data_IF_797469118181
#
_entry.id   IF_797469118181
#
_cell.length_a   1.000
_cell.length_b   1.000
_cell.length_c   1.000
_cell.angle_alpha   90.00
_cell.angle_beta   90.00
_cell.angle_gamma   90.00
#
_symmetry.space_group_name_H-M   'P 1'
#
loop_
_entity.id
_entity.type
_entity.pdbx_description
1 polymer ?
#
# COMPACT_ATOMS: atom_id res chain seq x y z
N UNK A 1 -12.69 5.02 19.66
CA UNK A 1 -11.99 6.07 18.78
C UNK A 1 -12.38 7.33 19.29
N UNK A 2 -12.37 8.64 19.77
CA UNK A 2 -12.58 10.02 20.01
C UNK A 2 -11.61 10.75 19.23
N UNK A 3 -11.62 11.53 18.37
CA UNK A 3 -10.63 12.83 18.28
C UNK A 3 -10.54 13.61 18.72
N UNK A 4 -9.55 13.49 19.84
CA UNK A 4 -9.23 15.02 20.74
C UNK A 4 -8.67 16.00 19.81
N UNK A 5 -8.92 17.07 19.83
CA UNK A 5 -8.71 18.71 19.49
C UNK A 5 -7.07 18.62 19.37
N UNK A 6 -6.72 19.61 18.09
CA UNK A 6 -5.15 19.75 18.16
C UNK A 6 -5.21 21.02 18.78
N UNK A 7 -3.62 21.09 19.28
CA UNK A 7 -3.57 22.44 20.24
C UNK A 7 -2.83 22.28 21.44
N UNK A 8 -1.89 21.48 21.50
CA UNK A 8 -0.75 21.13 22.71
C UNK A 8 0.43 20.06 22.49
N UNK A 9 1.45 21.24 23.11
CA UNK A 9 2.96 20.65 22.77
C UNK A 9 3.49 19.10 22.80
N UNK A 10 3.43 18.62 21.50
CA UNK A 10 3.83 17.26 20.76
C UNK A 10 4.71 16.34 22.40
N UNK A 11 5.58 17.37 22.56
CA UNK A 11 6.89 16.79 23.57
C UNK A 11 5.86 16.23 25.04
N UNK A 12 4.81 17.10 25.64
CA UNK A 12 4.30 17.00 26.42
C UNK A 12 3.28 15.64 26.91
N UNK A 13 2.85 15.55 25.72
CA UNK A 13 1.89 14.17 25.52
C UNK A 13 2.22 13.20 25.16
N UNK A 14 3.73 13.45 24.75
CA UNK A 14 4.56 12.08 24.54
C UNK A 14 5.19 11.37 26.27
N UNK A 15 5.26 12.41 27.27
CA UNK A 15 6.05 12.36 28.11
C UNK A 15 5.02 11.69 29.46
N UNK A 16 3.67 11.75 29.34
CA UNK A 16 2.67 11.57 29.79
C UNK A 16 2.16 10.20 29.25
N UNK A 17 2.41 10.12 28.21
CA UNK A 17 2.42 8.46 27.36
C UNK A 17 3.42 7.48 27.98
N UNK A 18 4.28 8.01 28.06
CA UNK A 18 5.61 7.17 28.02
C UNK A 18 5.30 6.98 29.82
N UNK A 19 4.73 7.94 30.47
CA UNK A 19 4.84 7.54 31.82
C UNK A 19 3.64 6.83 32.53
N UNK A 20 2.50 6.84 31.74
CA UNK A 20 1.30 6.03 31.72
C UNK A 20 1.28 4.55 31.41
N UNK A 21 1.94 4.65 30.23
CA UNK A 21 2.39 3.07 29.92
C UNK A 21 3.44 2.00 30.84
N UNK A 22 4.27 2.75 30.92
CA UNK A 22 4.96 2.34 32.55
C UNK A 22 4.81 1.86 32.97
N UNK A 23 3.26 2.77 33.70
CA UNK A 23 2.60 2.42 34.97
C UNK A 23 1.48 1.35 34.95
N UNK A 24 1.22 0.98 33.56
CA UNK A 24 0.18 -0.15 32.85
C UNK A 24 1.17 -1.11 32.66
N UNK A 25 2.54 -1.52 33.28
CA UNK A 25 3.21 -2.59 32.89
C UNK A 25 3.19 -3.45 31.52
N UNK A 26 2.70 -2.62 30.46
CA UNK A 26 3.00 -3.18 29.20
C UNK A 26 4.70 -3.79 28.61
N UNK A 27 4.56 -5.44 28.16
CA UNK A 27 5.57 -6.46 28.09
C UNK A 27 5.56 -5.55 26.77
N UNK A 28 4.80 -5.68 25.58
CA UNK A 28 5.33 -5.75 24.31
C UNK A 28 4.49 -4.27 23.62
N UNK A 29 5.14 -3.30 23.31
CA UNK A 29 4.91 -2.36 22.52
C UNK A 29 4.81 -2.53 20.87
N UNK A 30 3.99 -2.23 20.39
CA UNK A 30 3.88 -1.95 19.15
C UNK A 30 3.46 -0.34 18.72
N UNK A 31 4.50 0.45 17.84
CA UNK A 31 4.29 1.37 17.27
C UNK A 31 3.48 1.47 16.00
N UNK A 32 2.50 1.63 15.88
CA UNK A 32 1.75 1.44 14.16
C UNK A 32 1.63 3.33 13.68
N UNK A 33 2.85 3.90 14.34
CA UNK A 33 2.73 5.34 13.61
C UNK A 33 4.12 5.63 12.64
N UNK A 34 5.27 5.56 13.74
CA UNK A 34 6.46 6.00 13.32
C UNK A 34 6.77 7.09 12.68
N UNK A 35 7.03 7.09 11.64
CA UNK A 35 7.19 8.28 10.99
C UNK A 35 5.78 9.69 10.16
N UNK A 36 4.91 8.99 10.34
CA UNK A 36 3.53 9.30 10.09
C UNK A 36 2.92 9.93 10.73
N UNK A 37 1.64 10.62 10.86
CA UNK A 37 0.77 11.82 11.69
C UNK A 37 0.57 11.00 12.96
N UNK A 38 0.80 11.09 13.73
CA UNK A 38 -0.02 10.96 15.28
C UNK A 38 1.18 9.79 15.46
N UNK A 39 2.78 10.34 15.24
CA UNK A 39 3.60 9.66 16.26
C UNK A 39 4.19 10.14 17.49
N UNK A 40 4.75 9.11 18.49
CA UNK A 40 5.03 9.17 19.36
C UNK A 40 6.87 9.03 19.71
N UNK A 41 7.63 9.60 19.05
CA UNK A 41 8.51 9.06 18.95
C UNK A 41 9.15 8.81 20.41
N UNK A 42 9.30 10.37 20.82
CA UNK A 42 10.10 10.14 22.37
C UNK A 42 9.48 9.32 23.23
N UNK A 43 8.06 9.00 23.09
CA UNK A 43 7.51 8.08 24.20
C UNK A 43 8.50 6.46 23.82
N UNK A 44 8.24 5.68 22.49
CA UNK A 44 9.12 4.93 22.28
C UNK A 44 10.81 5.07 22.59
N UNK A 45 11.05 6.19 22.09
CA UNK A 45 12.46 6.11 22.87
C UNK A 45 13.00 5.89 24.32
N UNK A 46 12.51 6.72 25.06
CA UNK A 46 12.35 6.48 26.73
C UNK A 46 11.92 4.67 26.91
N UNK A 47 11.53 3.71 26.05
CA UNK A 47 11.29 2.81 26.53
C UNK A 47 10.03 2.56 27.24
N UNK A 48 8.98 2.68 26.22
CA UNK A 48 8.13 2.33 26.59
C UNK A 48 7.33 1.31 27.52
N UNK A 49 8.15 0.05 26.89
CA UNK A 49 8.17 -1.39 27.20
C UNK A 49 9.31 -2.65 26.90
N UNK A 50 9.49 -3.12 27.76
CA UNK A 50 10.77 -4.22 27.36
C UNK A 50 10.94 -4.76 26.23
N UNK A 51 9.69 -5.12 25.47
CA UNK A 51 10.32 -5.20 23.65
C UNK A 51 9.32 -3.87 23.08
N UNK A 52 9.67 -3.77 22.47
CA UNK A 52 9.27 -2.64 21.23
C UNK A 52 9.20 -2.65 19.77
N UNK A 53 8.13 -2.65 18.80
CA UNK A 53 8.51 -2.94 17.65
C UNK A 53 7.64 -1.86 16.63
N UNK A 54 7.97 -1.94 15.84
CA UNK A 54 7.42 -0.92 14.39
C UNK A 54 6.42 -1.85 13.59
N UNK A 55 5.12 -1.05 12.96
CA UNK A 55 4.45 -2.34 12.06
C UNK A 55 3.56 -0.97 11.46
N UNK A 56 2.86 -1.32 9.86
CA UNK A 56 1.84 -1.50 9.62
C UNK A 56 2.21 0.11 8.66
N UNK A 57 2.04 1.47 9.61
CA UNK A 57 2.31 2.62 9.22
C UNK A 57 3.03 3.49 8.03
N UNK A 58 4.69 3.17 8.70
CA UNK A 58 5.48 3.57 8.07
C UNK A 58 6.41 2.53 7.01
N UNK A 59 6.66 2.92 5.84
CA UNK A 59 7.19 1.90 5.02
C UNK A 59 8.92 1.48 5.08
N UNK A 60 9.40 2.39 5.99
CA UNK A 60 10.59 1.91 6.10
C UNK A 60 11.05 1.86 7.62
N UNK A 61 12.67 1.61 8.12
CA UNK A 61 13.36 1.23 9.21
C UNK A 61 12.58 2.83 10.39
N UNK A 62 12.00 2.75 11.41
CA UNK A 62 12.06 4.22 12.04
C UNK A 62 13.35 4.68 12.82
N UNK A 63 14.41 4.07 12.59
CA UNK A 63 15.65 4.42 13.23
C UNK A 63 16.38 4.75 14.59
N UNK A 64 15.10 4.54 14.78
CA UNK A 64 15.13 4.56 16.52
C UNK A 64 15.78 3.44 17.22
N UNK A 65 17.08 3.63 17.84
CA UNK A 65 17.70 2.87 18.82
C UNK A 65 16.64 2.32 19.47
N UNK A 66 15.75 2.82 20.38
CA UNK A 66 15.18 1.76 21.50
C UNK A 66 13.64 1.10 20.81
N UNK A 67 13.78 0.70 19.21
CA UNK A 67 12.82 -0.25 18.50
C UNK A 67 13.87 -1.44 18.25
N UNK A 68 12.95 -2.66 18.92
CA UNK A 68 13.88 -3.63 18.73
C UNK A 68 13.04 -4.43 17.67
N UNK A 69 12.14 -4.35 16.82
CA UNK A 69 11.51 -5.39 16.08
C UNK A 69 11.22 -4.39 14.94
N UNK A 70 10.93 -4.52 13.63
CA UNK A 70 10.14 -4.11 12.84
C UNK A 70 9.14 -5.38 12.05
N UNK A 71 7.88 -5.58 12.27
CA UNK A 71 6.96 -6.63 11.28
C UNK A 71 6.71 -6.13 10.07
N UNK A 72 7.43 -7.06 9.25
CA UNK A 72 6.81 -7.12 7.78
C UNK A 72 7.03 -8.75 7.33
N UNK A 73 6.86 -9.01 6.01
CA UNK A 73 6.78 -10.26 4.94
C UNK A 73 8.24 -10.53 4.61
N UNK A 74 8.50 -11.78 4.04
CA UNK A 74 9.54 -11.99 2.76
C UNK A 74 9.52 -11.43 1.49
N UNK A 75 8.18 -10.90 1.33
CA UNK A 75 8.55 -10.17 -0.28
C UNK A 75 8.16 -8.42 -0.14
N UNK A 76 8.19 -7.77 0.85
CA UNK A 76 8.64 -6.24 1.06
C UNK A 76 9.81 -6.27 1.85
N UNK A 77 10.42 -7.26 2.37
CA UNK A 77 11.75 -6.93 2.96
C UNK A 77 12.10 -8.44 2.63
N UNK A 78 13.16 -8.83 1.94
CA UNK A 78 13.52 -10.06 1.86
C UNK A 78 14.48 -10.11 2.15
N UNK A 79 15.20 -11.75 2.59
CA UNK A 79 16.92 -11.94 3.18
C UNK A 79 17.56 -10.87 2.47
N UNK A 80 18.32 -10.53 3.52
CA UNK A 80 19.14 -9.88 3.10
C UNK A 80 19.32 -8.20 2.88
N UNK A 81 17.93 -7.48 3.65
CA UNK A 81 17.69 -6.57 3.58
C UNK A 81 17.78 -5.49 4.85
N UNK A 82 18.37 -7.00 5.86
CA UNK A 82 18.48 -6.44 7.40
C UNK A 82 19.39 -5.41 7.50
N UNK A 83 20.72 -5.35 6.84
CA UNK A 83 21.70 -4.25 7.09
C UNK A 83 20.75 -2.83 6.80
N UNK A 84 20.21 -2.68 6.57
CA UNK A 84 19.73 -1.50 5.71
C UNK A 84 18.11 -0.89 7.17
N UNK A 85 18.41 -1.59 8.28
CA UNK A 85 17.18 -1.44 9.42
C UNK A 85 18.23 -1.70 10.50
N UNK A 86 17.40 -0.78 11.74
CA UNK A 86 17.80 -0.25 12.84
C UNK A 86 17.63 -1.70 13.88
N UNK A 87 15.94 -1.90 13.22
CA UNK A 87 15.35 -2.93 14.02
C UNK A 87 15.68 -4.10 13.54
N UNK A 88 15.59 -5.45 13.93
CA UNK A 88 15.42 -7.03 13.95
C UNK A 88 14.39 -7.06 13.04
N UNK A 89 14.41 -7.75 11.58
CA UNK A 89 12.87 -7.73 10.86
C UNK A 89 12.25 -9.14 11.44
N UNK A 90 11.11 -8.99 11.74
CA UNK A 90 9.87 -9.95 11.97
C UNK A 90 9.25 -10.40 11.10
N UNK A 91 9.21 -11.70 10.21
CA UNK A 91 8.68 -11.57 8.73
C UNK A 91 7.45 -12.88 9.57
N UNK A 92 6.05 -12.20 8.94
CA UNK A 92 4.88 -12.92 9.26
C UNK A 92 4.22 -12.77 7.82
N UNK A 93 4.74 -14.11 7.14
CA UNK A 93 4.21 -14.24 5.96
C UNK A 93 2.59 -15.45 5.76
N UNK A 94 1.91 -15.21 4.66
CA UNK A 94 2.28 -14.22 3.64
C UNK A 94 2.28 -13.26 2.91
N UNK A 95 1.49 -12.25 4.28
CA UNK A 95 1.50 -10.74 4.10
C UNK A 95 1.37 -10.35 5.04
N UNK A 96 2.33 -9.17 5.41
CA UNK A 96 2.04 -8.29 6.43
C UNK A 96 1.20 -7.75 7.18
N UNK A 97 0.17 -7.71 5.54
CA UNK A 97 -1.43 -6.43 6.16
C UNK A 97 -1.97 -8.15 6.01
N UNK A 98 -3.16 -7.61 6.74
CA UNK A 98 -4.63 -7.84 7.49
C UNK A 98 -5.99 -6.72 6.72
N UNK A 99 -6.21 -7.23 6.37
CA UNK A 99 -7.83 -6.04 5.17
C UNK A 99 -8.92 -6.62 5.74
N UNK A 100 -9.89 -6.29 6.38
CA UNK A 100 -11.01 -5.93 6.58
C UNK A 100 -11.75 -4.83 6.00
N UNK A 101 -12.79 -5.51 4.95
CA UNK A 101 -13.40 -4.63 3.72
C UNK A 101 -14.57 -3.87 4.44
N UNK A 102 -14.94 -2.72 3.75
CA UNK A 102 -16.00 -2.28 4.26
C UNK A 102 -17.28 -3.34 4.33
N UNK A 103 -18.39 -3.20 5.33
CA UNK A 103 -19.41 -4.05 5.36
C UNK A 103 -20.62 -3.81 4.04
N UNK A 104 -20.15 -3.01 3.49
CA UNK A 104 -20.92 -2.70 2.35
C UNK A 104 -19.85 -2.22 1.17
N UNK A 105 -19.72 -2.81 0.04
CA UNK A 105 -18.67 -2.76 -1.18
C UNK A 105 -19.82 -2.65 -2.52
N UNK A 106 -20.13 -1.61 -3.26
CA UNK A 106 -20.25 -1.36 -4.56
C UNK A 106 -19.97 -2.46 -5.25
N UNK A 107 -21.45 -2.92 -6.41
CA UNK A 107 -21.18 -3.37 -7.34
C UNK A 107 -19.98 -3.95 -8.10
N UNK A 108 -18.85 -4.94 -8.89
CA UNK A 108 -18.26 -5.08 -9.71
C UNK A 108 -18.69 -4.74 -11.13
N UNK A 109 -18.70 -3.90 -11.92
CA UNK A 109 -18.94 -3.26 -12.96
C UNK A 109 -17.79 -3.92 -14.00
N UNK A 110 -18.68 -4.77 -15.35
CA UNK A 110 -17.78 -4.87 -16.25
C UNK A 110 -16.45 -3.84 -16.60
N UNK A 111 -15.13 -4.00 -17.03
CA UNK A 111 -14.69 -3.01 -17.50
C UNK A 111 -14.76 -1.92 -18.42
N UNK A 112 -14.96 -0.76 -18.54
CA UNK A 112 -15.46 -0.01 -19.22
C UNK A 112 -15.02 0.06 -20.71
N UNK A 113 -13.82 -0.93 -20.79
CA UNK A 113 -13.43 -1.02 -22.31
C UNK A 113 -14.44 -2.18 -23.11
N UNK A 114 -15.46 -2.97 -22.17
CA UNK A 114 -16.77 -3.46 -23.01
C UNK A 114 -16.82 -2.68 -23.26
N UNK A 115 -17.31 -1.26 -23.22
CA UNK A 115 -18.89 -0.61 -23.93
C UNK A 115 -18.01 0.38 -25.04
N UNK A 116 -16.76 0.47 -25.03
CA UNK A 116 -16.33 1.27 -26.16
C UNK A 116 -14.78 0.96 -26.79
N UNK A 117 -14.37 -0.36 -26.42
CA UNK A 117 -13.31 -1.33 -26.64
C UNK A 117 -12.05 0.23 -26.03
N UNK A 118 -12.28 0.97 -25.66
CA UNK A 118 -10.64 1.54 -24.87
C UNK A 118 -10.49 1.50 -23.66
N UNK A 119 -8.97 1.00 -23.45
CA UNK A 119 -8.46 0.60 -22.21
C UNK A 119 -8.18 2.07 -21.74
N UNK A 120 -8.66 1.57 -20.44
CA UNK A 120 -8.34 2.43 -19.48
C UNK A 120 -7.79 2.25 -17.73
N UNK A 121 -6.49 2.44 -18.09
CA UNK A 121 -5.11 2.34 -17.53
C UNK A 121 -5.55 3.35 -16.09
N UNK A 122 -5.45 2.94 -14.90
CA UNK A 122 -5.28 3.99 -13.71
C UNK A 122 -4.85 4.11 -12.32
N UNK A 123 -4.64 5.19 -11.81
CA UNK A 123 -4.53 4.90 -10.36
C UNK A 123 -4.94 5.86 -9.60
N UNK A 124 -5.54 5.78 -8.52
CA UNK A 124 -6.24 6.19 -7.57
C UNK A 124 -5.38 6.82 -5.92
N UNK A 125 -3.96 6.80 -6.41
CA UNK A 125 -3.24 6.71 -5.62
C UNK A 125 -3.01 8.43 -5.15
N UNK A 126 -2.96 8.48 -3.96
CA UNK A 126 -1.89 9.81 -3.24
C UNK A 126 -1.06 10.77 -4.30
N UNK A 127 -1.61 11.91 -4.61
CA UNK A 127 -0.37 12.13 -5.47
C UNK A 127 1.09 12.38 -5.39
N UNK A 128 1.22 12.50 -3.82
CA UNK A 128 2.76 12.56 -3.43
C UNK A 128 3.26 11.25 -3.98
N UNK A 129 2.61 10.02 -4.18
CA UNK A 129 3.11 8.55 -4.75
C UNK A 129 3.21 9.01 -6.09
N UNK A 130 2.60 9.88 -6.94
CA UNK A 130 3.27 9.93 -8.37
C UNK A 130 4.15 10.53 -8.40
N UNK A 131 5.74 9.95 -8.56
CA UNK A 131 7.08 10.23 -8.65
C UNK A 131 6.98 10.81 -9.95
N UNK A 132 7.74 11.45 -10.99
CA UNK A 132 8.59 11.38 -11.82
C UNK A 132 9.02 10.04 -12.48
N UNK A 133 9.45 9.31 -11.69
CA UNK A 133 9.61 7.87 -12.21
C UNK A 133 7.89 7.24 -12.99
N UNK A 134 7.54 6.79 -11.82
CA UNK A 134 6.13 6.58 -12.35
C UNK A 134 5.49 7.53 -13.73
N UNK A 135 5.28 8.40 -13.42
CA UNK A 135 4.76 8.94 -14.57
C UNK A 135 5.37 9.02 -16.08
N UNK A 136 6.49 8.62 -15.95
CA UNK A 136 7.52 8.63 -16.86
C UNK A 136 6.96 6.95 -17.36
N UNK A 137 7.10 6.26 -16.70
CA UNK A 137 6.28 4.64 -17.14
C UNK A 137 5.32 4.62 -17.89
N UNK A 138 4.52 5.12 -16.95
CA UNK A 138 3.15 5.14 -17.42
C UNK A 138 2.88 6.14 -18.55
N UNK A 139 3.85 6.95 -18.70
CA UNK A 139 3.96 7.71 -20.77
C UNK A 139 3.60 6.62 -21.83
N UNK A 140 5.20 5.46 -20.98
CA UNK A 140 5.50 4.44 -21.90
C UNK A 140 4.26 3.33 -22.19
N UNK A 141 3.73 3.04 -21.14
CA UNK A 141 2.51 2.04 -20.79
C UNK A 141 1.46 2.86 -22.18
N UNK A 142 0.69 4.02 -21.97
CA UNK A 142 -0.01 4.54 -22.80
C UNK A 142 0.32 4.61 -24.72
N UNK A 143 1.70 4.74 -24.67
CA UNK A 143 2.39 4.73 -25.58
C UNK A 143 2.34 3.36 -26.84
N UNK A 144 2.49 2.12 -25.74
CA UNK A 144 2.65 1.11 -26.24
C UNK A 144 1.21 0.66 -26.23
N UNK A 145 0.02 1.16 -25.67
CA UNK A 145 -1.13 0.37 -26.60
C UNK A 145 -2.43 1.92 -27.00
N UNK A 146 -2.24 1.63 -28.21
CA UNK A 146 -2.60 2.80 -28.91
C UNK A 146 -4.21 3.69 -28.39
N UNK A 147 -4.57 2.64 -28.25
CA UNK A 147 -6.17 2.46 -27.65
C UNK A 147 -6.57 2.38 -25.86
N UNK A 148 -5.81 3.32 -25.53
CA UNK A 148 -5.87 3.46 -24.52
C UNK A 148 -5.97 4.63 -23.83
N UNK A 149 -6.28 5.01 -22.41
CA UNK A 149 -6.43 6.24 -21.86
C UNK A 149 -5.88 5.90 -20.41
N UNK A 150 -5.11 7.34 -19.33
CA UNK A 150 -4.86 7.04 -18.29
C UNK A 150 -6.06 7.71 -17.40
N UNK A 151 -6.74 7.39 -16.46
CA UNK A 151 -7.20 8.02 -15.67
C UNK A 151 -6.58 7.61 -14.07
N UNK A 152 -6.13 9.33 -13.52
CA UNK A 152 -6.03 9.63 -12.08
C UNK A 152 -6.69 9.70 -11.52
N UNK A 153 -6.55 9.83 -10.07
CA UNK A 153 -7.79 10.57 -9.19
C UNK A 153 -6.63 10.61 -7.83
N UNK A 154 -6.74 11.46 -7.16
CA UNK A 154 -6.20 11.38 -6.04
C UNK A 154 -7.24 12.59 -5.10
N UNK A 155 -7.01 12.40 -3.77
CA UNK A 155 -7.83 13.93 -2.52
C UNK A 155 -7.35 14.79 -3.33
N UNK A 156 -5.88 15.45 -3.77
CA UNK A 156 -5.04 16.67 -3.79
C UNK A 156 -6.02 17.08 -4.96
N UNK A 157 -5.92 16.54 -5.81
CA UNK A 157 -7.12 16.86 -7.49
C UNK A 157 -8.59 17.67 -7.18
N UNK A 158 -8.61 17.81 -5.81
CA UNK A 158 -10.04 18.96 -5.60
C UNK A 158 -9.08 19.98 -6.39
N UNK A 159 -7.73 20.08 -6.35
CA UNK A 159 -7.37 21.73 -6.69
C UNK A 159 -7.01 21.18 -7.95
N UNK A 160 -7.33 22.26 -9.36
CA UNK A 160 -7.56 22.67 -10.47
C UNK A 160 -5.76 22.73 -11.47
N UNK A 161 -5.33 23.16 -10.72
CA UNK A 161 -3.54 23.68 -11.05
C UNK A 161 -2.77 22.21 -11.04
N UNK A 162 -2.66 21.54 -10.20
CA UNK A 162 -1.94 20.39 -9.29
C UNK A 162 -2.58 19.25 -10.44
N UNK A 163 -3.92 19.50 -11.23
CA UNK A 163 -4.14 18.52 -12.09
C UNK A 163 -3.74 18.99 -13.40
N UNK A 164 -3.56 20.12 -13.56
CA UNK A 164 -3.20 20.75 -15.01
C UNK A 164 -1.34 20.55 -14.93
N UNK A 165 -0.65 20.42 -13.53
CA UNK A 165 0.61 20.32 -13.37
C UNK A 165 0.96 19.16 -14.24
N UNK A 166 0.05 18.10 -13.06
CA UNK A 166 0.41 16.33 -13.51
C UNK A 166 0.23 16.28 -14.69
N UNK A 167 -0.77 16.88 -15.88
CA UNK A 167 -0.91 16.71 -16.81
C UNK A 167 -0.22 17.32 -17.51
N UNK A 168 0.47 18.19 -17.74
CA UNK A 168 2.38 18.84 -18.18
C UNK A 168 3.29 17.89 -18.38
N UNK A 169 3.56 17.30 -17.22
CA UNK A 169 4.50 16.20 -16.67
C UNK A 169 4.39 14.83 -17.50
N UNK A 170 2.87 14.54 -17.28
CA UNK A 170 2.98 13.04 -18.18
C UNK A 170 2.88 13.29 -20.21
N UNK A 171 2.54 14.67 -20.17
CA UNK A 171 2.46 14.96 -21.82
C UNK A 171 3.94 15.21 -22.20
N UNK A 172 4.94 15.97 -20.96
CA UNK A 172 6.50 15.85 -21.68
C UNK A 172 7.23 14.75 -21.31
N UNK A 173 6.63 13.74 -20.44
CA UNK A 173 6.95 12.09 -20.89
C UNK A 173 6.44 11.39 -22.09
N UNK A 174 5.79 11.75 -22.69
CA UNK A 174 5.01 11.36 -24.38
C UNK A 174 3.81 10.88 -24.00
N UNK A 175 3.15 11.03 -22.54
CA UNK A 175 1.16 10.43 -23.21
C UNK A 175 1.01 11.89 -23.97
N UNK A 176 -0.19 11.13 -24.50
CA UNK A 176 -1.01 12.14 -25.54
C UNK A 176 -1.89 12.24 -24.20
N UNK A 177 -1.94 14.19 -25.13
CA UNK A 177 -2.61 14.77 -23.61
C UNK A 177 -4.28 14.56 -23.77
N UNK A 178 -4.48 14.49 -25.00
CA UNK A 178 -6.11 13.89 -24.90
C UNK A 178 -6.76 12.38 -24.87
N UNK A 179 -5.52 11.46 -24.18
CA UNK A 179 -5.96 10.15 -23.51
C UNK A 179 -5.60 10.35 -22.09
N UNK A 180 -5.78 12.00 -21.83
CA UNK A 180 -5.33 11.70 -19.69
C UNK A 180 -6.36 11.99 -19.50
N UNK A 181 -7.22 11.44 -18.52
CA UNK A 181 -8.07 12.00 -17.18
C UNK A 181 -8.29 11.91 -16.02
N UNK A 182 -7.90 13.52 -15.87
CA UNK A 182 -7.34 13.27 -14.04
C UNK A 182 -8.70 13.97 -13.73
N UNK A 183 -9.29 12.87 -12.81
CA UNK A 183 -10.61 13.70 -11.73
C UNK A 183 -10.40 14.03 -10.54
N UNK A 184 -11.41 14.74 -10.47
CA UNK A 184 -11.78 15.43 -8.76
C UNK A 184 -12.05 13.54 -8.14
N UNK A 185 -11.93 14.03 -6.50
CA UNK A 185 -11.55 13.07 -5.92
C UNK A 185 -13.78 12.74 -5.70
N UNK A 186 -13.65 11.71 -5.11
CA UNK A 186 -15.14 11.27 -4.39
C UNK A 186 -14.94 11.89 -2.99
N UNK A 187 -15.88 12.23 -1.82
CA UNK A 187 -15.62 12.53 -1.32
C UNK A 187 -16.39 11.59 0.09
N UNK A 188 -17.43 10.40 -0.12
CA UNK A 188 -17.70 9.27 0.38
C UNK A 188 -17.26 8.49 0.30
N UNK A 189 -16.59 7.37 0.62
CA UNK A 189 -15.72 5.96 0.81
C UNK A 189 -16.47 4.98 -0.80
N UNK A 190 -17.82 4.83 -0.44
CA UNK A 190 -18.71 4.10 -1.84
C UNK A 190 -18.64 4.75 -2.79
N UNK A 191 -18.59 6.10 -2.91
CA UNK A 191 -18.09 6.98 -3.98
C UNK A 191 -16.90 6.62 -4.50
N UNK A 192 -15.69 6.79 -3.34
CA UNK A 192 -14.47 6.36 -4.08
C UNK A 192 -14.16 4.58 -4.49
N UNK A 193 -15.25 3.68 -3.85
CA UNK A 193 -14.79 2.73 -4.62
C UNK A 193 -15.42 2.07 -5.91
N UNK A 194 -16.46 3.00 -5.81
CA UNK A 194 -17.39 3.25 -7.23
C UNK A 194 -16.49 3.64 -8.35
N UNK A 195 -15.43 4.15 -8.36
CA UNK A 195 -14.91 5.04 -9.62
C UNK A 195 -13.99 3.78 -9.84
N UNK A 196 -13.63 2.81 -9.28
CA UNK A 196 -12.76 2.15 -10.16
C UNK A 196 -13.37 1.45 -11.35
N UNK A 197 -15.13 1.36 -11.00
CA UNK A 197 -15.69 0.72 -12.72
C UNK A 197 -15.60 1.74 -13.49
N UNK A 198 -14.51 2.80 -13.72
CA UNK A 198 -14.22 3.89 -14.54
C UNK A 198 -13.19 3.35 -15.55
N UNK A 199 -12.05 2.48 -15.06
CA UNK A 199 -10.89 2.07 -15.39
C UNK A 199 -10.98 0.15 -15.24
N UNK A 200 -10.09 -0.57 -16.24
CA UNK A 200 -9.96 -1.74 -16.61
C UNK A 200 -8.89 -2.30 -15.73
N UNK A 201 -7.62 -1.69 -15.78
CA UNK A 201 -6.52 -2.19 -15.34
C UNK A 201 -5.75 -0.98 -14.14
N UNK A 202 -5.19 -1.43 -12.82
CA UNK A 202 -4.56 -0.38 -12.33
C UNK A 202 -3.47 -0.45 -12.05
N UNK A 203 -2.62 1.07 -12.24
CA UNK A 203 -1.38 1.04 -12.13
C UNK A 203 -0.49 1.31 -10.92
N UNK A 204 0.17 0.29 -10.37
CA UNK A 204 0.44 0.53 -8.94
C UNK A 204 1.81 1.42 -9.17
N UNK A 205 1.86 2.46 -8.77
CA UNK A 205 2.67 3.58 -8.50
C UNK A 205 4.48 3.14 -7.67
N UNK A 206 5.57 3.51 -8.29
CA UNK A 206 6.66 3.33 -7.98
C UNK A 206 7.85 4.54 -7.86
N UNK A 207 8.31 4.67 -7.16
CA UNK A 207 9.14 3.61 -6.16
C UNK A 207 8.22 3.89 -4.85
N UNK A 208 6.92 4.25 -4.61
CA UNK A 208 5.98 3.90 -3.90
C UNK A 208 4.94 3.41 -3.99
N UNK A 209 4.41 2.32 -3.36
CA UNK A 209 3.32 1.27 -4.16
C UNK A 209 2.15 2.12 -3.12
N UNK A 210 0.81 1.71 -3.64
CA UNK A 210 -0.36 1.84 -2.92
C UNK A 210 -0.13 0.13 -2.23
N UNK A 211 -0.93 0.43 -0.99
CA UNK A 211 -1.49 -0.29 -0.34
C UNK A 211 -2.83 -0.56 -0.19
N UNK A 212 -3.54 0.64 0.85
CA UNK A 212 -5.47 0.46 0.96
C UNK A 212 -5.50 0.62 -0.62
N UNK A 213 -5.44 1.41 -1.57
CA UNK A 213 -5.69 1.66 -3.11
C UNK A 213 -5.34 0.47 -4.03
N UNK A 214 -4.53 -0.31 -3.73
CA UNK A 214 -4.10 -1.58 -4.19
C UNK A 214 -4.90 -2.64 -4.06
N UNK A 215 -5.10 -2.78 -2.56
CA UNK A 215 -6.71 -3.96 -2.20
C UNK A 215 -8.25 -3.57 -2.57
N UNK A 216 -8.22 -1.67 -2.63
CA UNK A 216 -9.32 -1.49 -2.92
C UNK A 216 -9.59 -1.49 -4.77
N UNK A 217 -8.91 -1.48 -5.76
CA UNK A 217 -8.23 -1.83 -6.74
C UNK A 217 -9.20 -3.04 -6.75
N UNK A 218 -8.19 -3.57 -6.49
CA UNK A 218 -8.62 -5.87 -6.50
C UNK A 218 -9.83 -5.70 -6.20
N UNK A 219 -10.27 -5.46 -5.07
CA UNK A 219 -11.81 -5.85 -4.12
C UNK A 219 -12.71 -5.25 -5.47
N UNK A 220 -12.73 -4.24 -6.31
CA UNK A 220 -13.55 -3.60 -6.71
C UNK A 220 -13.34 -4.30 -8.22
N UNK A 221 -12.67 -5.23 -8.31
CA UNK A 221 -12.60 -6.44 -9.33
C UNK A 221 -11.49 -5.66 -10.58
N UNK A 222 -10.87 -5.17 -10.14
CA UNK A 222 -9.32 -4.31 -11.07
C UNK A 222 -8.14 -4.88 -11.14
N UNK A 223 -7.49 -5.39 -11.67
CA UNK A 223 -6.20 -6.28 -11.95
C UNK A 223 -5.12 -5.27 -11.32
N UNK A 224 -4.23 -5.45 -11.02
CA UNK A 224 -3.13 -4.06 -10.25
C UNK A 224 -1.78 -4.43 -10.86
N UNK A 225 -1.31 -3.72 -12.24
CA UNK A 225 0.34 -4.47 -12.44
C UNK A 225 0.91 -3.59 -11.21
N UNK A 226 2.13 -4.20 -10.67
CA UNK A 226 3.41 -3.87 -9.74
C UNK A 226 4.51 -3.88 -10.61
N UNK A 227 5.22 -2.81 -10.03
CA UNK A 227 7.09 -3.32 -10.33
C UNK A 227 7.85 -2.76 -8.46
N UNK A 228 8.00 -4.61 -8.70
CA UNK A 228 9.10 -4.85 -7.60
C UNK A 228 10.61 -4.04 -7.44
N UNK A 229 10.33 -3.19 -6.54
CA UNK A 229 11.59 -2.32 -6.44
C UNK A 229 12.31 -3.24 -5.33
N UNK A 230 13.23 -2.74 -4.73
CA UNK A 230 14.48 -2.48 -3.74
C UNK A 230 14.30 -2.22 -2.23
N UNK A 231 12.96 -1.45 -1.84
CA UNK A 231 12.82 -0.91 -0.79
C UNK A 231 11.51 -1.57 -0.35
N UNK A 232 11.41 -1.89 0.84
CA UNK A 232 9.87 -1.98 1.52
C UNK A 232 8.74 -1.37 0.78
N UNK A 233 8.67 0.22 0.34
CA UNK A 233 7.53 0.85 -0.33
C UNK A 233 7.63 0.80 -1.86
N UNK A 234 8.58 -0.40 -2.11
CA UNK A 234 8.52 -0.37 -3.60
C UNK A 234 7.99 -1.78 -3.72
N UNK A 235 7.26 -2.60 -2.82
CA UNK A 235 7.61 -4.21 -3.07
C UNK A 235 6.13 -4.40 -2.06
N UNK A 236 5.33 -3.61 -1.39
CA UNK A 236 4.23 -3.56 -0.94
C UNK A 236 3.17 -4.30 -1.71
N UNK A 237 2.78 -3.52 -3.26
CA UNK A 237 1.86 -4.04 -3.97
C UNK A 237 2.31 -5.73 -4.43
N UNK A 238 3.26 -5.80 -4.68
CA UNK A 238 3.87 -7.12 -4.48
C UNK A 238 3.70 -8.48 -3.71
N UNK A 239 3.81 -7.64 -2.31
CA UNK A 239 3.61 -8.80 -0.99
C UNK A 239 1.52 -8.96 -1.18
N UNK A 240 0.89 -7.60 -1.88
CA UNK A 240 -0.25 -7.86 -1.81
C UNK A 240 -0.72 -8.90 -2.63
N UNK A 241 -0.25 -8.77 -4.15
CA UNK A 241 -0.48 -9.66 -5.21
C UNK A 241 0.39 -11.37 -5.02
N UNK A 242 1.08 -11.40 -4.59
CA UNK A 242 1.84 -12.77 -4.31
C UNK A 242 0.62 -13.00 -3.04
N UNK A 243 0.23 -12.67 -1.83
CA UNK A 243 -0.92 -12.88 -0.92
C UNK A 243 -2.26 -13.29 -1.43
N UNK A 244 -2.51 -12.80 -3.07
CA UNK A 244 -3.81 -13.15 -3.51
C UNK A 244 -3.47 -14.48 -4.27
N UNK A 245 -2.15 -15.04 -4.52
CA UNK A 245 -1.69 -15.67 -6.04
C UNK A 245 -1.89 -15.33 -6.95
N UNK A 246 -1.81 -14.13 -7.28
CA UNK A 246 -1.52 -13.55 -8.30
C UNK A 246 0.40 -12.83 -8.50
N UNK A 247 1.10 -13.77 -8.67
CA UNK A 247 2.81 -12.89 -8.92
C UNK A 247 3.17 -12.51 -10.11
N UNK A 248 2.39 -12.93 -10.86
CA UNK A 248 2.81 -12.92 -12.93
C UNK A 248 1.97 -11.37 -12.96
N UNK A 249 1.56 -10.50 -11.89
CA UNK A 249 1.30 -8.64 -12.30
C UNK A 249 1.94 -8.31 -11.79
N UNK A 250 3.51 -9.27 -10.93
CA UNK A 250 4.35 -8.20 -10.54
C UNK A 250 5.65 -8.16 -11.23
N UNK A 251 5.80 -7.08 -12.08
CA UNK A 251 7.09 -6.91 -12.75
C UNK A 251 8.92 -6.82 -12.16
N UNK A 252 9.31 -7.37 -13.02
CA UNK A 252 11.14 -6.68 -11.93
C UNK A 252 11.75 -5.79 -12.68
N UNK A 253 11.08 -5.56 -13.44
CA UNK A 253 11.86 -4.18 -14.24
C UNK A 253 10.92 -3.35 -14.91
N UNK A 254 11.48 -1.95 -15.40
CA UNK A 254 10.24 -1.47 -16.10
C UNK A 254 9.33 -1.80 -17.69
N UNK A 255 10.75 -2.63 -18.39
CA UNK A 255 9.80 -3.14 -19.57
C UNK A 255 9.02 -4.35 -19.37
N UNK A 256 9.71 -5.24 -18.46
CA UNK A 256 8.31 -6.31 -17.79
C UNK A 256 7.10 -5.77 -17.42
N UNK A 257 7.18 -4.41 -16.59
CA UNK A 257 6.01 -3.75 -16.35
C UNK A 257 5.15 -3.43 -17.53
N UNK A 258 5.25 -2.78 -18.71
CA UNK A 258 5.01 -2.21 -19.85
C UNK A 258 4.72 -3.34 -20.40
N UNK A 259 5.18 -4.48 -20.51
CA UNK A 259 4.38 -5.47 -21.10
C UNK A 259 3.14 -6.50 -20.46
N UNK A 260 4.07 -6.23 -19.02
CA UNK A 260 2.38 -7.12 -17.82
C UNK A 260 0.94 -5.84 -18.88
N UNK A 261 1.45 -4.75 -18.36
CA UNK A 261 0.22 -3.51 -18.64
C UNK A 261 -0.55 -4.12 -19.88
N UNK A 262 0.47 -4.00 -20.82
CA UNK A 262 0.20 -4.08 -22.68
C UNK A 262 -0.53 -5.76 -22.68
N UNK A 263 0.30 -6.74 -22.15
CA UNK A 263 -0.12 -7.95 -22.19
C UNK A 263 -1.88 -8.09 -21.89
N UNK A 264 -2.28 -7.63 -20.52
CA UNK A 264 -3.31 -7.39 -20.18
C UNK A 264 -4.89 -6.72 -20.93
N UNK A 265 -4.23 -5.55 -20.90
CA UNK A 265 -4.77 -4.44 -22.64
C UNK A 265 -5.27 -5.32 -23.68
N UNK A 266 -4.58 -6.46 -24.11
CA UNK A 266 -4.35 -7.16 -25.50
C UNK A 266 -5.18 -8.40 -25.19
N UNK A 267 -5.14 -8.73 -24.20
CA UNK A 267 -5.76 -10.32 -23.49
C UNK A 267 -7.33 -9.75 -23.47
N UNK A 268 -8.02 -9.39 -23.52
CA UNK A 268 -9.53 -8.93 -23.67
C UNK A 268 -10.22 -9.92 -22.38
N UNK A 269 -9.97 -11.20 -23.02
CA UNK A 269 -10.79 -12.74 -22.06
C UNK A 269 -10.17 -13.00 -20.73
N UNK A 270 -8.78 -12.72 -20.55
CA UNK A 270 -7.82 -12.61 -19.56
C UNK A 270 -8.13 -11.47 -18.56
N UNK A 271 -8.57 -10.46 -19.13
CA UNK A 271 -8.61 -9.27 -18.64
C UNK A 271 -10.45 -9.34 -17.76
N UNK A 272 -11.75 -9.49 -19.13
CA UNK A 272 -12.44 -9.98 -18.13
C UNK A 272 -13.01 -11.01 -17.19
N UNK A 273 -12.32 -12.22 -17.25
CA UNK A 273 -11.89 -13.28 -16.17
C UNK A 273 -11.35 -12.68 -15.01
N UNK A 274 -10.03 -12.19 -14.84
CA UNK A 274 -9.35 -11.83 -13.74
C UNK A 274 -10.44 -10.69 -13.02
N UNK A 275 -11.65 -9.76 -13.55
CA UNK A 275 -12.39 -8.94 -13.24
C UNK A 275 -13.51 -9.31 -12.71
N UNK A 276 -13.92 -10.74 -13.24
CA UNK A 276 -14.94 -11.61 -12.42
C UNK A 276 -14.59 -12.59 -10.97
N UNK A 277 -13.34 -12.37 -11.33
CA UNK A 277 -12.92 -13.28 -9.94
C UNK A 277 -11.87 -12.69 -9.54
N UNK A 278 -11.89 -11.27 -9.59
CA UNK A 278 -10.73 -10.87 -8.08
C UNK A 278 -11.56 -10.57 -6.91
N UNK A 279 -12.47 -10.12 -6.56
CA UNK A 279 -13.15 -10.05 -5.44
C UNK A 279 -13.32 -11.41 -4.59
N UNK A 280 -13.34 -12.38 -5.22
CA UNK A 280 -13.85 -13.31 -4.14
C UNK A 280 -12.63 -13.79 -4.32
N UNK A 281 -11.39 -14.01 -4.93
CA UNK A 281 -10.33 -14.26 -5.08
C UNK A 281 -9.39 -13.45 -3.79
N UNK A 282 -9.58 -12.04 -3.77
CA UNK A 282 -9.19 -11.52 -2.29
C UNK A 282 -9.98 -11.61 -1.03
N UNK A 283 -11.00 -11.93 -1.11
CA UNK A 283 -11.98 -11.94 -0.12
C UNK A 283 -11.70 -13.38 0.52
N UNK A 284 -10.70 -14.57 -0.27
CA UNK A 284 -10.67 -15.68 0.38
C UNK A 284 -9.07 -16.33 0.70
N UNK A 285 -8.49 -14.81 -0.11
CA UNK A 285 -6.88 -15.01 0.40
C UNK A 285 -6.19 -14.92 1.72
N UNK A 286 -5.35 -15.19 2.01
CA UNK A 286 -5.27 -14.62 3.76
C UNK A 286 -4.84 -13.63 3.73
N UNK A 287 -4.85 -12.46 3.17
CA UNK A 287 -5.18 -10.77 3.46
C UNK A 287 -6.40 -10.52 3.94
N UNK A 288 -7.31 -11.09 3.70
CA UNK A 288 -8.54 -11.28 4.74
C UNK A 288 -9.26 -12.50 5.34
N UNK A 289 -8.28 -12.63 5.80
CA UNK A 289 -7.71 -13.83 6.74
C UNK A 289 -7.87 -13.30 8.39
N UNK A 290 -8.47 -12.60 9.21
CA UNK A 290 -8.45 -11.99 10.16
C UNK A 290 -7.77 -12.53 11.58
N UNK A 291 -8.15 -13.89 11.39
CA UNK A 291 -7.72 -14.84 12.63
C UNK A 291 -6.63 -15.96 12.24
N UNK A 292 -6.19 -16.34 11.43
CA UNK A 292 -4.91 -16.55 10.45
C UNK A 292 -4.00 -15.55 10.54
N UNK A 293 -4.50 -14.33 10.71
CA UNK A 293 -3.33 -13.47 10.76
C UNK A 293 -3.21 -12.62 12.25
N UNK A 294 -4.04 -12.64 13.03
CA UNK A 294 -4.19 -12.32 14.15
C UNK A 294 -3.21 -13.64 15.02
N UNK A 295 -3.28 -14.92 14.58
CA UNK A 295 -2.45 -16.16 15.10
C UNK A 295 -1.19 -16.02 14.81
N UNK A 296 -0.59 -15.67 13.77
CA UNK A 296 0.97 -15.46 13.07
C UNK A 296 1.34 -14.04 13.64
N UNK A 297 0.58 -13.18 13.85
CA UNK A 297 1.04 -12.01 14.62
C UNK A 297 1.75 -12.03 16.61
N UNK A 298 0.03 -13.01 16.82
CA UNK A 298 0.21 -13.20 18.11
C UNK A 298 1.18 -14.70 18.44
N UNK A 299 1.81 -14.84 17.70
CA UNK A 299 2.82 -16.17 17.58
C UNK A 299 4.53 -15.45 17.67
N UNK A 300 4.74 -14.52 16.66
CA UNK A 300 5.68 -13.28 16.13
C UNK A 300 6.04 -12.77 17.12
N UNK A 301 5.06 -12.38 18.01
CA UNK A 301 5.05 -11.28 19.66
C UNK A 301 5.54 -12.33 20.73
N UNK A 302 5.08 -13.36 21.20
CA UNK A 302 4.95 -14.58 21.80
C UNK A 302 6.74 -14.78 21.85
N UNK A 303 6.62 -14.80 20.38
CA UNK A 303 8.02 -15.64 20.54
C UNK A 303 9.03 -15.04 20.82
N UNK A 304 8.88 -13.53 20.28
CA UNK A 304 10.06 -12.35 21.00
C UNK A 304 9.96 -12.01 22.09
N UNK A 305 9.14 -11.82 22.89
CA UNK A 305 8.95 -11.77 24.29
C UNK A 305 9.35 -12.83 24.95
N UNK A 306 9.52 -14.13 24.42
CA UNK A 306 10.28 -15.49 25.24
C UNK A 306 11.87 -15.48 24.97
N UNK A 307 12.39 -14.52 23.92
CA UNK A 307 13.84 -14.32 23.67
C UNK A 307 14.03 -13.23 25.02
N UNK A 308 13.52 -12.35 24.94
CA UNK A 308 13.58 -11.00 25.62
C UNK A 308 14.01 -11.69 27.28
N UNK A 309 12.43 -12.71 27.65
CA UNK A 309 13.26 -13.02 29.12
C UNK A 309 13.98 -14.09 29.29
N UNK A 310 14.24 -14.82 27.99
CA UNK A 310 15.91 -15.61 28.00
C UNK A 310 16.94 -15.05 27.80
N UNK A 311 17.04 -13.72 27.70
CA UNK A 311 18.32 -13.02 27.98
C UNK A 311 18.54 -12.61 29.00
N UNK A 312 20.14 -12.61 29.67
CA UNK A 312 20.51 -12.53 30.20
C UNK A 312 20.19 -11.12 30.68
N UNK A 313 20.05 -10.77 31.98
CA UNK A 313 19.75 -9.32 32.63
C UNK A 313 20.78 -8.29 31.91
N UNK A 314 20.73 -7.16 31.40
CA UNK A 314 21.91 -6.09 31.06
C UNK A 314 21.88 -5.21 32.11
#
# INVERSE_FOLDING_TARGET
AHPAHGGECAGSADTALATDNRHDSIDVAIDLSAHTCAASPLAFHSRVAPVQMTYLAYPNTAGVRAMDYRIIDSHTDPVGTEQWCGEKLLRIDPCFLCYTPPAELPEVSPGPSTHDGVIRFGSFNAAAKLSPQALQLWGRVIAAVPNSRLVLKASSFIDPALRDEVRAQLVSWGAPADRLDILSPAMATLDHLAMYSKIDIALDPFPYHGTTTTIEALIMGVPVVALAGDRHAARVGASILNAIGMPELVADSENAYVDAARSLATDRQRLASLRDSLRSTLLSSALCDATAHTRRLEHAIRHTWRAHCAAPAK
#
